data_IF_224586710169
#
_entry.id   IF_224586710169
#
_cell.length_a   1.000
_cell.length_b   1.000
_cell.length_c   1.000
_cell.angle_alpha   90.00
_cell.angle_beta   90.00
_cell.angle_gamma   90.00
#
_symmetry.space_group_name_H-M   'P 1'
#
loop_
_entity.id
_entity.type
_entity.pdbx_description
1 polymer ?
#
# COMPACT_ATOMS: atom_id res chain seq x y z
N UNK A 1 14.27 1.52 20.34
CA UNK A 1 13.43 0.10 20.48
C UNK A 1 12.63 -0.61 21.08
N UNK A 2 12.36 -0.24 21.89
CA UNK A 2 10.70 -0.73 22.78
C UNK A 2 9.61 0.26 22.12
N UNK A 3 9.74 1.57 21.89
CA UNK A 3 8.47 1.83 20.82
C UNK A 3 8.18 1.42 19.28
N UNK A 4 9.46 0.88 18.74
CA UNK A 4 8.93 0.28 17.49
C UNK A 4 8.46 -0.82 17.57
N UNK A 5 9.17 -1.85 18.52
CA UNK A 5 8.22 -3.16 18.35
C UNK A 5 7.02 -2.95 19.41
N UNK A 6 6.27 -1.78 19.88
CA UNK A 6 5.40 -1.96 20.46
C UNK A 6 4.19 -1.63 19.47
N UNK A 7 4.49 -0.65 18.62
CA UNK A 7 3.68 -0.25 17.88
C UNK A 7 3.79 -1.15 16.64
N UNK A 8 4.76 -1.81 15.96
CA UNK A 8 4.68 -3.01 15.21
C UNK A 8 3.50 -4.16 15.54
N UNK A 9 3.74 -4.20 16.75
CA UNK A 9 2.61 -5.65 17.86
C UNK A 9 1.21 -5.17 17.65
N UNK A 10 0.94 -3.87 17.97
CA UNK A 10 -0.54 -3.07 17.94
C UNK A 10 -0.79 -2.85 16.59
N UNK A 11 0.30 -2.47 15.07
CA UNK A 11 -0.36 -2.83 14.24
C UNK A 11 -0.75 -4.23 13.86
N UNK A 12 -0.33 -5.26 14.20
CA UNK A 12 -0.33 -6.40 13.90
C UNK A 12 -1.66 -7.03 14.59
N UNK A 13 -2.02 -6.21 15.91
CA UNK A 13 -3.30 -6.54 16.84
C UNK A 13 -3.91 -5.67 15.69
N UNK A 14 -4.32 -5.08 14.68
CA UNK A 14 -5.53 -4.04 14.22
C UNK A 14 -5.32 -2.74 15.05
N UNK A 15 -4.78 -2.70 15.94
CA UNK A 15 -4.66 -1.45 16.85
C UNK A 15 -3.98 -0.47 15.84
N UNK A 16 -4.41 -0.11 14.65
CA UNK A 16 -3.70 0.85 14.00
C UNK A 16 -3.58 2.62 14.50
N UNK A 17 -4.57 3.02 14.59
CA UNK A 17 -4.57 3.83 15.74
C UNK A 17 -3.64 4.56 16.65
N UNK A 18 -4.04 3.34 17.26
CA UNK A 18 -3.09 3.39 18.67
C UNK A 18 -1.75 3.18 18.55
N UNK A 19 -1.26 2.45 17.43
CA UNK A 19 0.29 2.13 16.63
C UNK A 19 0.52 3.52 15.65
N UNK A 20 -0.17 4.14 15.27
CA UNK A 20 -0.04 5.67 14.49
C UNK A 20 0.56 6.67 16.01
N UNK A 21 -0.64 6.32 16.90
CA UNK A 21 -0.24 7.73 18.41
C UNK A 21 1.15 7.14 18.65
N UNK A 22 2.06 5.48 19.28
CA UNK A 22 3.17 5.76 19.55
C UNK A 22 4.03 5.62 18.78
N UNK A 23 4.17 5.51 17.49
CA UNK A 23 4.67 6.08 16.16
C UNK A 23 5.13 7.66 16.49
N UNK A 24 4.22 8.07 16.06
CA UNK A 24 4.05 9.81 16.08
C UNK A 24 4.72 10.25 17.59
N UNK A 25 4.43 9.55 18.99
CA UNK A 25 4.84 10.08 19.91
C UNK A 25 6.62 9.65 19.92
N UNK A 26 6.97 8.18 19.29
CA UNK A 26 8.41 8.22 19.37
C UNK A 26 8.92 9.36 18.17
N UNK A 27 8.73 9.26 17.15
CA UNK A 27 9.20 10.54 16.44
C UNK A 27 9.20 11.81 16.78
N UNK A 28 8.53 11.94 17.57
CA UNK A 28 8.62 13.20 17.91
C UNK A 28 9.20 13.52 19.21
N UNK A 29 10.03 12.29 20.04
CA UNK A 29 10.79 12.20 21.17
C UNK A 29 12.10 12.23 20.45
N UNK A 30 12.58 12.01 19.53
CA UNK A 30 13.86 11.79 18.68
C UNK A 30 14.02 12.59 18.18
N UNK A 31 13.09 14.02 17.75
CA UNK A 31 13.23 15.27 17.26
C UNK A 31 13.19 15.31 15.73
N UNK A 32 13.07 14.51 15.19
CA UNK A 32 12.75 14.11 13.66
C UNK A 32 11.42 14.46 12.64
N UNK A 33 10.04 14.30 13.72
CA UNK A 33 9.16 14.75 13.26
C UNK A 33 8.51 16.06 13.93
N UNK A 34 8.10 17.09 13.33
CA UNK A 34 7.69 18.45 13.67
C UNK A 34 6.54 18.23 14.72
N UNK A 35 6.31 18.58 15.50
CA UNK A 35 4.68 19.05 16.46
C UNK A 35 3.88 19.62 15.98
N UNK A 36 4.34 20.58 14.71
CA UNK A 36 3.19 20.84 14.18
C UNK A 36 3.70 21.25 12.68
N UNK A 37 2.65 20.28 11.68
CA UNK A 37 3.06 21.21 10.21
C UNK A 37 1.67 21.18 9.34
N UNK A 38 2.50 22.06 8.26
CA UNK A 38 1.21 22.87 7.41
C UNK A 38 1.63 22.63 6.45
N UNK A 39 0.72 22.77 5.25
CA UNK A 39 0.50 22.40 4.01
C UNK A 39 2.35 22.50 3.06
N UNK A 40 2.56 23.73 3.55
CA UNK A 40 3.19 24.80 2.62
C UNK A 40 4.59 23.96 2.37
N UNK A 41 4.86 23.24 4.02
CA UNK A 41 5.92 22.66 3.99
C UNK A 41 6.18 21.54 3.33
N UNK A 42 4.87 20.55 3.07
CA UNK A 42 4.84 19.91 2.00
C UNK A 42 5.18 19.95 0.57
N UNK A 43 4.61 20.93 0.03
CA UNK A 43 4.96 22.10 -1.29
C UNK A 43 5.84 21.84 -1.28
N UNK A 44 6.85 22.78 -0.30
CA UNK A 44 8.21 23.25 -0.48
C UNK A 44 9.53 21.80 -0.73
N UNK A 45 9.25 20.76 0.35
CA UNK A 45 9.71 19.67 0.43
C UNK A 45 9.26 19.26 -1.39
N UNK A 46 8.12 18.99 -1.69
CA UNK A 46 8.24 18.35 -2.80
C UNK A 46 8.77 19.15 -4.37
N UNK A 47 8.74 20.34 -4.15
CA UNK A 47 9.63 21.06 -4.78
C UNK A 47 11.32 20.68 -5.08
N UNK A 48 11.86 21.13 -3.97
CA UNK A 48 12.52 20.44 -3.90
C UNK A 48 12.95 19.12 -4.25
N UNK A 49 12.49 18.35 -3.43
CA UNK A 49 12.42 16.63 -4.28
C UNK A 49 12.64 16.47 -5.83
N UNK A 50 11.35 17.55 -6.61
CA UNK A 50 11.46 17.26 -7.89
C UNK A 50 12.64 17.80 -8.34
N UNK A 51 13.14 19.33 -8.27
CA UNK A 51 14.48 19.60 -8.32
C UNK A 51 15.80 18.61 -8.22
N UNK A 52 15.24 17.95 -6.87
CA UNK A 52 16.75 16.82 -6.99
C UNK A 52 16.61 15.85 -7.83
N UNK A 53 15.52 14.91 -8.64
CA UNK A 53 15.60 14.48 -9.00
C UNK A 53 15.79 15.00 -10.80
N UNK A 54 15.00 15.98 -10.60
CA UNK A 54 16.08 16.52 -12.09
C UNK A 54 17.83 16.81 -12.13
N UNK A 55 18.20 17.54 -11.51
CA UNK A 55 19.25 17.93 -11.35
C UNK A 55 20.13 16.58 -11.01
N UNK A 56 19.80 15.39 -10.93
CA UNK A 56 20.85 14.01 -10.63
C UNK A 56 20.08 13.60 -11.50
N UNK A 57 21.25 12.32 -12.17
CA UNK A 57 20.79 11.40 -12.81
C UNK A 57 20.80 10.22 -11.89
N UNK A 58 20.02 8.98 -12.69
CA UNK A 58 19.93 7.78 -11.68
C UNK A 58 20.96 7.44 -11.31
N UNK A 59 22.57 7.07 -12.01
CA UNK A 59 23.66 6.70 -11.36
C UNK A 59 23.86 7.30 -10.14
N UNK A 60 23.76 9.39 -10.30
CA UNK A 60 24.19 10.24 -8.93
C UNK A 60 23.14 9.13 -7.84
N UNK A 61 22.11 9.24 -8.10
CA UNK A 61 20.95 8.86 -6.92
C UNK A 61 21.59 7.34 -6.19
N UNK A 62 22.15 6.43 -7.29
CA UNK A 62 22.32 4.95 -6.64
C UNK A 62 23.94 5.18 -6.08
N UNK A 63 24.64 6.19 -6.28
CA UNK A 63 25.50 6.87 -5.90
C UNK A 63 25.82 7.32 -4.28
N UNK A 64 24.99 7.69 -4.00
CA UNK A 64 24.70 8.20 -2.71
C UNK A 64 25.38 7.70 -1.39
N UNK A 65 25.75 8.21 -0.66
CA UNK A 65 26.55 7.36 0.71
C UNK A 65 25.55 6.69 1.31
N UNK A 66 25.97 5.44 1.46
CA UNK A 66 24.96 4.65 2.42
C UNK A 66 24.89 5.59 3.98
N UNK A 67 23.57 5.33 4.39
CA UNK A 67 23.52 5.77 5.78
C UNK A 67 23.88 4.98 6.48
N UNK A 68 25.06 5.55 7.57
CA UNK A 68 25.80 4.77 8.71
C UNK A 68 25.17 5.19 10.33
N UNK A 69 24.53 6.22 10.14
CA UNK A 69 24.25 6.84 11.36
C UNK A 69 23.24 6.03 12.00
N UNK A 70 23.19 5.43 13.07
CA UNK A 70 21.86 4.75 14.05
C UNK A 70 21.07 5.22 14.30
N UNK A 71 21.39 6.57 14.89
CA UNK A 71 20.08 7.38 15.11
C UNK A 71 19.19 7.99 13.67
N UNK A 72 19.68 8.22 12.79
CA UNK A 72 18.99 8.59 11.62
C UNK A 72 18.08 7.53 10.82
N UNK A 73 19.24 6.25 10.46
CA UNK A 73 18.71 4.80 10.24
C UNK A 73 17.46 4.54 11.45
N UNK A 74 17.06 4.94 12.89
CA UNK A 74 16.05 4.63 13.73
C UNK A 74 15.17 5.42 12.88
N UNK A 75 15.37 6.89 13.43
CA UNK A 75 14.31 7.66 12.82
C UNK A 75 13.55 7.29 11.18
N UNK A 76 14.42 7.21 10.35
CA UNK A 76 13.65 6.77 8.73
C UNK A 76 12.75 5.88 9.22
N UNK A 77 13.07 4.39 9.86
CA UNK A 77 12.18 3.64 10.44
C UNK A 77 10.70 3.93 10.97
N UNK A 78 11.01 4.81 11.79
CA UNK A 78 9.67 5.48 12.76
C UNK A 78 9.13 6.07 11.92
N UNK A 79 9.58 7.00 10.47
CA UNK A 79 8.69 7.36 9.91
C UNK A 79 7.90 7.05 8.92
N UNK A 80 8.28 5.81 8.61
CA UNK A 80 7.86 5.12 7.36
C UNK A 80 7.17 3.84 8.71
N UNK A 81 7.11 3.44 9.47
CA UNK A 81 5.96 2.87 10.37
C UNK A 81 5.09 4.10 9.92
N UNK A 82 4.85 5.31 10.22
CA UNK A 82 4.07 6.29 10.35
C UNK A 82 3.41 6.24 9.17
N UNK A 83 4.06 6.73 8.30
CA UNK A 83 3.41 6.42 6.82
C UNK A 83 2.19 5.19 6.50
N UNK A 84 2.90 4.02 6.72
CA UNK A 84 2.28 2.92 6.40
C UNK A 84 0.84 2.87 7.51
N UNK A 85 0.69 3.66 8.71
CA UNK A 85 -0.27 3.64 9.45
C UNK A 85 -1.47 4.59 9.18
N UNK A 86 -0.62 5.88 8.89
CA UNK A 86 -1.34 6.58 8.06
C UNK A 86 -1.97 6.37 6.88
N UNK A 87 -1.67 5.49 5.96
CA UNK A 87 -2.54 4.97 4.64
C UNK A 87 -3.39 4.16 5.59
N UNK A 88 -2.93 3.41 6.59
CA UNK A 88 -4.26 2.46 6.95
C UNK A 88 -5.49 2.87 7.79
N UNK A 89 -5.06 4.04 8.71
CA UNK A 89 -6.25 5.10 9.07
C UNK A 89 -6.88 5.99 7.83
N UNK A 90 -6.46 6.05 6.91
CA UNK A 90 -7.01 7.10 5.90
C UNK A 90 -6.55 8.38 6.35
N UNK A 91 -5.13 8.53 6.68
CA UNK A 91 -4.66 10.02 6.83
C UNK A 91 -3.11 9.98 6.16
N UNK A 92 -4.01 10.46 4.79
CA UNK A 92 -3.53 10.81 3.30
C UNK A 92 -2.90 12.12 3.63
N UNK A 93 -3.01 12.83 4.16
CA UNK A 93 -1.84 13.90 4.61
C UNK A 93 -0.99 13.55 4.85
N UNK A 94 -0.63 13.00 6.39
CA UNK A 94 0.06 12.48 7.08
C UNK A 94 1.15 11.32 6.56
N UNK A 95 0.33 10.56 5.56
CA UNK A 95 0.82 9.22 4.65
C UNK A 95 1.93 9.93 3.60
N UNK A 96 1.12 11.54 3.29
CA UNK A 96 2.17 12.48 2.07
C UNK A 96 3.38 13.02 2.79
N UNK A 97 2.89 13.65 3.55
CA UNK A 97 3.61 14.21 4.83
C UNK A 97 5.38 13.46 5.19
N UNK A 98 5.09 12.16 5.32
CA UNK A 98 6.33 11.21 6.18
C UNK A 98 7.21 10.82 4.59
N UNK A 99 6.68 10.58 3.45
CA UNK A 99 7.23 10.11 2.00
C UNK A 99 8.09 11.31 1.55
N UNK A 100 7.90 12.61 1.39
CA UNK A 100 8.30 13.48 1.31
C UNK A 100 9.28 13.65 2.46
N UNK A 101 9.28 13.90 3.78
CA UNK A 101 10.55 13.59 4.70
C UNK A 101 11.70 12.62 4.66
N UNK A 102 11.11 11.11 4.31
CA UNK A 102 12.15 9.98 4.30
C UNK A 102 12.79 10.79 2.73
N UNK A 103 12.28 11.44 1.72
CA UNK A 103 13.19 11.43 0.86
C UNK A 103 14.60 12.42 1.28
N UNK A 104 13.82 13.66 2.24
CA UNK A 104 14.73 14.79 2.63
C UNK A 104 15.77 14.12 3.40
N UNK A 105 15.04 13.12 3.79
CA UNK A 105 16.19 12.57 4.87
C UNK A 105 17.62 11.57 4.08
N UNK A 106 17.11 11.08 2.73
CA UNK A 106 17.91 10.17 1.88
C UNK A 106 18.79 11.37 1.02
N UNK A 107 18.02 12.83 0.96
CA UNK A 107 18.78 13.61 0.03
C UNK A 107 20.09 14.06 0.92
N UNK A 108 19.62 14.22 1.98
CA UNK A 108 20.76 14.76 3.05
C UNK A 108 22.09 13.73 3.82
N UNK A 109 21.57 12.58 3.96
CA UNK A 109 22.72 11.99 4.93
C UNK A 109 22.60 10.26 4.17
N UNK A 110 21.93 10.01 3.25
CA UNK A 110 22.48 8.99 1.73
C UNK A 110 21.08 7.87 1.95
N UNK A 111 21.20 6.80 1.11
CA UNK A 111 20.67 5.98 0.87
C UNK A 111 20.58 5.01 1.91
N UNK A 112 19.29 4.08 2.25
CA UNK A 112 19.26 3.63 3.53
C UNK A 112 18.87 2.01 3.19
N UNK A 113 18.31 1.14 4.03
CA UNK A 113 17.41 -0.20 3.93
C UNK A 113 16.67 0.33 3.36
N UNK A 114 15.90 1.28 3.80
CA UNK A 114 14.55 1.69 3.32
C UNK A 114 14.20 2.32 2.04
N UNK A 115 15.09 3.22 1.81
CA UNK A 115 15.41 3.84 0.57
C UNK A 115 14.54 3.55 -1.07
N UNK A 116 14.62 1.44 -1.03
CA UNK A 116 14.09 1.30 -2.24
C UNK A 116 12.63 1.52 -2.20
N UNK A 117 11.89 1.65 -1.12
CA UNK A 117 10.02 1.61 -0.06
C UNK A 117 10.15 2.81 -0.61
N UNK A 118 10.59 3.96 -0.24
CA UNK A 118 10.96 5.55 -0.22
C UNK A 118 10.81 5.70 -1.41
N UNK A 119 11.35 5.42 -2.45
CA UNK A 119 11.64 6.10 -4.14
C UNK A 119 10.20 5.08 -4.73
N UNK A 120 9.88 3.77 -4.15
CA UNK A 120 8.68 3.60 -4.68
C UNK A 120 7.55 4.28 -4.36
N UNK A 121 7.03 4.70 -2.98
CA UNK A 121 6.11 5.73 -2.60
C UNK A 121 6.30 6.89 -3.42
N UNK A 122 7.39 7.16 -3.65
CA UNK A 122 7.55 8.80 -3.86
C UNK A 122 6.69 8.23 -5.30
N UNK A 123 7.30 7.42 -5.89
CA UNK A 123 6.72 7.04 -7.83
C UNK A 123 4.85 6.83 -7.54
N UNK A 124 4.80 6.58 -6.60
CA UNK A 124 3.24 6.58 -6.62
C UNK A 124 2.89 8.03 -6.15
N UNK A 125 3.13 8.93 -5.19
CA UNK A 125 3.01 10.40 -5.16
C UNK A 125 2.81 11.06 -6.62
N UNK A 126 4.14 11.07 -7.72
CA UNK A 126 4.07 11.18 -9.20
C UNK A 126 3.05 10.98 -9.86
N UNK A 127 3.03 9.70 -9.79
CA UNK A 127 1.55 9.56 -10.60
C UNK A 127 -0.01 9.65 -10.60
N UNK A 128 0.12 10.19 -8.78
CA UNK A 128 -1.21 10.90 -8.25
C UNK A 128 -1.19 12.44 -9.02
N UNK A 129 0.04 12.72 -9.02
CA UNK A 129 0.56 14.25 -9.73
C UNK A 129 0.01 14.33 -11.38
N UNK A 130 0.30 12.73 -11.49
CA UNK A 130 0.05 12.36 -13.28
C UNK A 130 1.67 13.27 -14.17
N UNK A 131 2.83 13.34 -12.96
CA UNK A 131 4.04 13.32 -13.34
C UNK A 131 4.47 11.62 -13.68
N UNK A 132 3.92 11.10 -15.19
CA UNK A 132 4.53 9.80 -15.13
C UNK A 132 5.88 9.43 -15.06
N UNK A 133 6.24 10.40 -15.84
CA UNK A 133 7.99 9.90 -16.28
C UNK A 133 8.28 10.15 -15.33
N UNK A 134 8.38 10.56 -14.10
CA UNK A 134 9.14 10.75 -12.76
C UNK A 134 8.78 9.60 -11.76
N UNK A 135 7.41 8.83 -12.18
CA UNK A 135 6.63 8.22 -11.49
C UNK A 135 7.53 6.84 -12.01
N UNK A 136 7.48 6.20 -13.55
CA UNK A 136 8.38 5.17 -13.49
C UNK A 136 9.68 5.61 -13.29
N UNK A 137 10.31 6.39 -13.24
CA UNK A 137 11.44 6.74 -12.88
C UNK A 137 12.37 6.36 -11.37
N UNK A 138 11.32 6.68 -10.82
CA UNK A 138 11.39 6.53 -9.36
C UNK A 138 11.10 5.15 -8.84
N UNK A 139 10.50 4.71 -9.68
CA UNK A 139 9.87 2.91 -9.70
C UNK A 139 11.18 2.15 -9.79
N UNK A 140 11.83 2.19 -11.17
CA UNK A 140 13.34 2.07 -11.28
C UNK A 140 14.16 2.13 -10.21
N UNK A 141 14.26 3.40 -10.13
CA UNK A 141 15.44 3.28 -9.07
C UNK A 141 15.25 2.59 -7.70
N UNK A 142 13.72 2.62 -7.49
CA UNK A 142 13.68 1.54 -6.68
C UNK A 142 14.08 -0.07 -6.38
N UNK A 143 13.86 -0.41 -7.61
CA UNK A 143 14.53 -1.49 -7.97
C UNK A 143 15.74 -1.75 -8.26
N UNK A 144 16.60 -0.61 -8.40
CA UNK A 144 17.59 -0.90 -8.55
C UNK A 144 18.22 -0.69 -6.96
N UNK A 145 17.84 0.13 -6.07
CA UNK A 145 18.39 0.12 -4.80
C UNK A 145 17.67 -0.96 -4.08
N UNK A 146 17.02 -1.79 -4.43
CA UNK A 146 17.14 -3.66 -3.65
C UNK A 146 18.22 -3.68 -3.79
N UNK A 147 19.07 -3.76 -4.86
CA UNK A 147 20.19 -4.52 -5.22
C UNK A 147 21.39 -4.25 -4.45
N UNK A 148 21.46 -2.52 -3.61
CA UNK A 148 22.38 -2.16 -3.49
C UNK A 148 21.89 -1.92 -1.81
N UNK A 149 20.91 -1.78 -1.46
CA UNK A 149 20.67 -1.64 0.29
C UNK A 149 19.52 -2.62 0.40
N UNK A 150 18.80 -2.86 -0.57
CA UNK A 150 17.79 -3.57 0.00
C UNK A 150 17.74 -4.52 0.90
N UNK A 151 17.01 -4.08 2.57
CA UNK A 151 16.42 -4.85 3.05
C UNK A 151 15.46 -6.45 3.20
N UNK A 152 15.41 -7.25 3.46
CA UNK A 152 14.37 -8.43 2.91
C UNK A 152 12.40 -7.87 3.66
N UNK A 153 12.95 -6.83 4.78
CA UNK A 153 11.81 -6.11 4.88
C UNK A 153 10.51 -5.50 4.22
N UNK A 154 11.40 -4.86 3.01
CA UNK A 154 10.70 -3.91 2.10
C UNK A 154 10.56 -4.42 0.81
N UNK A 155 11.47 -5.25 0.58
CA UNK A 155 11.39 -5.87 -0.82
C UNK A 155 9.69 -6.24 -1.52
N UNK A 156 9.29 -6.97 -0.75
CA UNK A 156 7.67 -7.44 -1.14
C UNK A 156 6.65 -6.13 -1.33
N UNK A 157 6.91 -4.99 0.00
CA UNK A 157 5.96 -3.68 -0.33
C UNK A 157 6.79 -3.25 -1.87
N UNK A 158 7.93 -2.69 -2.26
CA UNK A 158 8.26 -1.98 -3.50
C UNK A 158 7.49 -2.79 -4.55
N UNK A 159 7.24 -3.97 -4.52
CA UNK A 159 6.86 -4.56 -5.76
C UNK A 159 4.98 -4.79 -5.50
N UNK A 160 4.24 -4.73 -4.28
CA UNK A 160 3.14 -3.91 -4.53
C UNK A 160 3.02 -2.83 -5.00
N UNK A 161 3.71 -1.77 -4.31
CA UNK A 161 3.49 -0.22 -5.29
C UNK A 161 3.77 0.14 -6.25
N UNK A 162 4.83 -0.90 -7.01
CA UNK A 162 5.51 -0.63 -8.33
C UNK A 162 5.14 -1.36 -9.71
N UNK A 163 4.37 -2.46 -9.07
CA UNK A 163 4.15 -3.77 -10.11
C UNK A 163 2.19 -3.69 -9.76
N UNK A 164 1.76 -2.78 -8.73
CA UNK A 164 0.18 -3.11 -8.60
C UNK A 164 -0.17 -1.44 -8.50
N UNK A 165 0.49 -0.61 -8.57
CA UNK A 165 0.14 0.81 -8.50
C UNK A 165 0.80 1.41 -9.75
N UNK A 166 1.76 1.27 -10.12
CA UNK A 166 2.33 2.65 -11.24
C UNK A 166 2.30 1.49 -12.79
N UNK A 167 3.13 0.58 -12.35
CA UNK A 167 3.49 -0.19 -13.62
C UNK A 167 1.79 -0.29 -14.70
N UNK A 168 1.08 -0.47 -13.37
CA UNK A 168 0.01 -1.31 -13.66
C UNK A 168 -0.80 0.12 -15.49
N UNK A 169 -0.63 0.86 -15.08
CA UNK A 169 -1.06 1.75 -16.27
C UNK A 169 -0.49 2.07 -17.57
N UNK A 170 0.95 1.18 -17.52
CA UNK A 170 1.98 1.64 -18.38
C UNK A 170 2.39 0.34 -19.21
N UNK A 171 2.60 -0.60 -17.81
CA UNK A 171 3.18 -2.19 -18.98
C UNK A 171 2.38 -2.94 -19.05
N UNK A 172 2.80 -3.94 -19.86
CA UNK A 172 1.99 -5.07 -20.23
C UNK A 172 1.77 -5.72 -18.95
N UNK A 173 -0.23 -5.72 -18.83
CA UNK A 173 -0.45 -6.27 -17.18
C UNK A 173 0.20 -8.05 -17.18
N UNK A 174 0.41 -8.60 -17.89
CA UNK A 174 1.44 -9.53 -17.83
C UNK A 174 2.46 -10.03 -17.04
N UNK A 175 3.34 -8.28 -17.26
CA UNK A 175 4.54 -7.49 -16.30
C UNK A 175 4.39 -7.58 -14.93
N UNK A 176 3.32 -6.94 -15.08
CA UNK A 176 2.68 -6.22 -13.35
C UNK A 176 2.39 -7.64 -12.83
N UNK A 177 1.57 -8.41 -13.23
CA UNK A 177 0.96 -9.29 -12.59
C UNK A 177 2.66 -10.58 -11.94
N UNK A 178 3.05 -10.65 -13.12
CA UNK A 178 4.47 -11.33 -13.06
C UNK A 178 5.57 -10.62 -11.60
N UNK A 179 5.17 -9.54 -11.80
CA UNK A 179 6.10 -8.69 -10.62
C UNK A 179 5.57 -8.64 -9.20
N UNK A 180 3.97 -8.98 -9.07
CA UNK A 180 3.43 -8.95 -8.15
C UNK A 180 3.83 -10.64 -7.11
N UNK A 181 3.49 -11.60 -8.23
CA UNK A 181 4.37 -12.82 -7.82
C UNK A 181 5.42 -13.10 -7.73
N UNK A 182 6.20 -12.30 -7.81
CA UNK A 182 7.89 -12.21 -7.72
C UNK A 182 7.92 -11.28 -6.08
N UNK A 183 6.88 -10.43 -6.13
CA UNK A 183 6.96 -9.88 -4.83
C UNK A 183 5.94 -10.72 -3.73
N UNK A 184 5.76 -11.72 -4.04
CA UNK A 184 4.83 -13.31 -2.97
C UNK A 184 6.10 -13.80 -2.64
N UNK A 185 6.54 -14.67 -3.74
CA UNK A 185 7.51 -15.57 -3.58
C UNK A 185 8.91 -14.69 -2.32
N UNK A 186 9.21 -13.33 -3.08
CA UNK A 186 10.61 -12.68 -1.97
C UNK A 186 9.65 -12.62 -0.96
N UNK A 187 8.63 -12.05 -0.50
CA UNK A 187 7.65 -11.80 0.81
C UNK A 187 8.24 -13.31 1.77
N UNK A 188 7.34 -14.57 1.20
CA UNK A 188 7.47 -15.72 1.77
C UNK A 188 8.84 -16.43 1.93
N UNK A 189 9.96 -16.04 1.21
CA UNK A 189 11.04 -15.93 1.49
C UNK A 189 12.03 -15.37 2.42
N UNK A 190 11.45 -14.29 2.72
CA UNK A 190 11.67 -13.04 3.83
C UNK A 190 11.29 -13.42 4.76
N UNK A 191 10.28 -14.45 5.35
CA UNK A 191 8.93 -14.68 6.50
C UNK A 191 8.16 -13.09 6.05
N UNK A 192 7.44 -12.26 5.71
CA UNK A 192 6.97 -11.33 5.09
C UNK A 192 5.87 -12.21 4.75
N UNK A 193 5.26 -12.73 5.45
CA UNK A 193 4.18 -13.58 5.02
C UNK A 193 3.02 -12.39 4.82
N UNK A 194 2.65 -11.63 5.36
CA UNK A 194 1.99 -10.65 5.19
C UNK A 194 1.52 -10.02 4.09
N UNK A 195 3.36 -9.26 3.40
CA UNK A 195 3.26 -8.81 2.11
C UNK A 195 3.35 -9.63 0.83
N UNK A 196 3.97 -10.92 1.33
CA UNK A 196 4.01 -11.72 0.52
C UNK A 196 2.16 -12.25 -0.09
N UNK A 197 1.23 -11.89 0.88
CA UNK A 197 -0.11 -12.66 0.70
C UNK A 197 -0.73 -11.30 0.03
N UNK A 198 -0.37 -10.35 0.19
CA UNK A 198 -0.54 -8.91 -0.32
C UNK A 198 -0.46 -9.24 -1.66
N UNK A 199 1.46 -9.13 -2.35
CA UNK A 199 0.87 -9.10 -3.07
C UNK A 199 0.38 -10.07 -4.40
N UNK A 200 0.70 -11.62 -3.54
CA UNK A 200 -0.41 -12.44 -4.47
C UNK A 200 -2.26 -11.78 -4.38
N UNK A 201 -2.56 -11.49 -3.34
CA UNK A 201 -3.90 -11.18 -4.02
C UNK A 201 -3.70 -9.90 -4.72
N UNK A 202 -3.41 -8.75 -4.44
CA UNK A 202 -2.74 -7.82 -5.71
C UNK A 202 -3.08 -8.39 -7.07
N UNK A 203 -1.91 -9.46 -7.25
CA UNK A 203 -1.90 -10.31 -8.62
C UNK A 203 -3.09 -11.00 -9.38
N UNK A 204 -3.79 -11.32 -8.42
CA UNK A 204 -5.04 -11.95 -8.40
C UNK A 204 -6.13 -10.80 -9.11
N UNK A 205 -5.93 -10.17 -8.49
CA UNK A 205 -7.06 -8.51 -8.56
C UNK A 205 -7.13 -8.09 -9.93
N UNK A 206 -5.63 -8.17 -10.18
CA UNK A 206 -5.38 -7.65 -11.28
C UNK A 206 -5.99 -8.61 -12.48
N UNK A 207 -5.36 -9.67 -12.70
CA UNK A 207 -5.95 -10.78 -12.98
C UNK A 207 -7.22 -11.07 -13.49
N UNK A 208 -8.02 -10.52 -12.33
CA UNK A 208 -9.84 -10.66 -13.07
C UNK A 208 -9.52 -9.53 -13.46
N UNK A 209 -9.56 -7.76 -13.16
CA UNK A 209 -9.44 -6.86 -14.04
C UNK A 209 -9.59 -6.99 -15.20
N UNK A 210 -8.09 -7.88 -15.62
CA UNK A 210 -7.44 -7.64 -17.32
C UNK A 210 -8.18 -9.12 -17.96
N UNK A 211 -9.35 -9.77 -17.54
CA UNK A 211 -9.94 -10.41 -18.27
C UNK A 211 -9.56 -12.08 -18.61
N UNK A 212 -8.51 -12.88 -16.99
CA UNK A 212 -8.66 -13.58 -17.21
C UNK A 212 -9.39 -14.80 -16.69
N UNK A 213 -9.21 -16.09 -17.29
CA UNK A 213 -10.12 -17.26 -16.82
C UNK A 213 -10.69 -17.13 -15.58
N UNK A 214 -11.73 -17.77 -15.46
CA UNK A 214 -12.71 -17.46 -14.05
C UNK A 214 -12.13 -18.53 -13.18
N UNK A 215 -12.23 -19.92 -13.61
CA UNK A 215 -12.50 -21.27 -12.94
C UNK A 215 -11.25 -21.58 -12.45
N UNK A 216 -9.79 -21.04 -12.99
CA UNK A 216 -8.40 -21.12 -12.48
C UNK A 216 -8.72 -19.87 -11.58
N UNK A 217 -8.62 -18.78 -11.30
CA UNK A 217 -8.87 -17.61 -10.55
C UNK A 217 -9.86 -18.21 -9.46
N UNK A 218 -11.08 -18.43 -9.69
CA UNK A 218 -11.74 -19.10 -8.27
C UNK A 218 -10.84 -19.64 -7.41
N UNK A 219 -10.14 -20.84 -7.98
CA UNK A 219 -9.29 -22.00 -7.09
C UNK A 219 -8.16 -21.33 -6.78
N UNK A 220 -7.27 -19.95 -7.35
CA UNK A 220 -6.28 -19.13 -6.82
C UNK A 220 -6.74 -18.48 -5.42
N UNK A 221 -7.96 -18.02 -5.72
CA UNK A 221 -9.06 -17.59 -4.76
C UNK A 221 -8.88 -17.69 -3.10
N UNK A 222 -9.85 -19.17 -3.68
CA UNK A 222 -9.56 -20.15 -2.49
C UNK A 222 -8.24 -20.01 -1.83
N UNK A 223 -7.09 -20.63 -2.34
CA UNK A 223 -6.22 -20.58 -2.00
C UNK A 223 -5.54 -19.68 -1.38
N UNK A 224 -5.60 -18.33 -1.98
CA UNK A 224 -5.39 -16.96 -1.27
C UNK A 224 -6.12 -16.84 0.31
N UNK A 225 -7.02 -17.20 0.14
CA UNK A 225 -8.44 -17.21 1.77
C UNK A 225 -7.58 -18.15 2.61
N UNK A 226 -7.22 -19.23 2.15
CA UNK A 226 -6.74 -20.52 2.49
C UNK A 226 -5.37 -20.20 3.42
N UNK A 227 -4.72 -19.71 2.97
CA UNK A 227 -2.94 -18.88 3.56
C UNK A 227 -3.16 -18.11 4.42
N UNK A 228 -4.44 -17.18 4.30
CA UNK A 228 -4.40 -16.06 5.30
C UNK A 228 -5.71 -16.32 6.34
N UNK A 229 -5.77 -17.62 6.36
CA UNK A 229 -6.06 -18.35 7.92
C UNK A 229 -5.19 -18.93 8.40
N UNK A 230 -4.06 -19.74 7.26
CA UNK A 230 -3.03 -20.66 7.96
C UNK A 230 -2.04 -19.82 8.77
N UNK A 231 -1.51 -18.67 7.96
CA UNK A 231 -0.84 -17.73 8.48
C UNK A 231 -1.50 -16.45 9.80
N UNK A 232 -3.36 -16.36 10.19
CA UNK A 232 -3.85 -15.78 10.82
C UNK A 232 -3.18 -14.38 10.94
N UNK A 233 -3.43 -14.17 9.21
CA UNK A 233 -3.54 -12.55 9.01
C UNK A 233 -5.19 -12.45 8.40
N UNK A 234 -5.35 -11.42 9.51
CA UNK A 234 -6.76 -10.43 9.31
C UNK A 234 -6.62 -9.46 8.19
N UNK A 235 -5.67 -9.22 7.96
CA UNK A 235 -5.28 -7.80 7.10
C UNK A 235 -5.79 -8.26 5.38
N UNK A 236 -6.71 -7.54 4.83
CA UNK A 236 -7.60 -8.18 3.44
C UNK A 236 -8.02 -9.22 3.33
N UNK A 237 -8.81 -9.96 4.07
CA UNK A 237 -9.65 -10.95 3.75
C UNK A 237 -10.72 -10.28 2.66
N UNK A 238 -11.41 -9.18 2.87
CA UNK A 238 -12.62 -8.45 2.67
C UNK A 238 -12.56 -8.60 0.92
N UNK A 239 -11.29 -8.06 0.28
CA UNK A 239 -11.62 -8.27 -0.76
C UNK A 239 -11.08 -9.29 -1.89
N UNK A 240 -10.40 -10.36 -1.26
CA UNK A 240 -10.48 -11.48 -1.82
C UNK A 240 -11.77 -12.25 -1.69
N UNK A 241 -12.50 -12.18 -0.77
CA UNK A 241 -13.48 -13.02 -0.52
C UNK A 241 -14.72 -12.37 -1.02
N UNK A 242 -14.75 -10.64 -1.55
CA UNK A 242 -15.59 -10.47 -2.84
C UNK A 242 -15.51 -10.67 -3.76
N UNK A 243 -13.71 -10.89 -4.29
CA UNK A 243 -13.31 -11.65 -5.57
C UNK A 243 -13.83 -12.31 -5.72
N UNK A 244 -13.72 -13.48 -5.06
CA UNK A 244 -13.82 -14.96 -4.75
C UNK A 244 -15.69 -14.79 -5.14
N UNK A 245 -16.22 -14.74 -4.13
CA UNK A 245 -18.10 -14.58 -4.38
C UNK A 245 -18.50 -14.06 -5.74
N UNK A 246 -17.91 -12.86 -6.48
CA UNK A 246 -18.41 -12.77 -7.59
C UNK A 246 -17.60 -13.65 -8.61
N UNK A 247 -16.29 -14.20 -8.90
CA UNK A 247 -15.71 -15.00 -9.75
C UNK A 247 -16.97 -16.67 -9.41
N UNK A 248 -17.24 -16.95 -8.38
CA UNK A 248 -18.27 -18.06 -8.31
C UNK A 248 -19.08 -17.56 -8.95
N UNK A 249 -20.08 -16.60 -8.53
CA UNK A 249 -21.26 -16.03 -9.06
C UNK A 249 -21.15 -16.18 -11.21
N UNK A 250 -19.84 -15.82 -11.36
CA UNK A 250 -20.12 -15.62 -12.48
C UNK A 250 -19.53 -16.49 -13.76
N UNK A 251 -19.46 -17.98 -12.60
CA UNK A 251 -18.92 -18.99 -13.38
C UNK A 251 -20.49 -19.84 -12.97
N UNK A 252 -21.71 -20.22 -12.47
CA UNK A 252 -22.83 -20.49 -12.21
C UNK A 252 -23.05 -21.32 -11.07
N UNK A 253 -21.87 -20.87 -10.26
CA UNK A 253 -21.93 -20.69 -8.54
C UNK A 253 -23.22 -20.12 -7.87
N UNK A 254 -23.14 -20.03 -6.78
CA UNK A 254 -24.30 -19.32 -5.57
C UNK A 254 -24.87 -17.99 -5.71
N UNK A 255 -26.08 -17.65 -6.13
CA UNK A 255 -26.17 -16.28 -5.93
C UNK A 255 -25.51 -15.68 -4.68
N UNK A 256 -25.24 -14.22 -5.61
CA UNK A 256 -24.46 -13.51 -4.23
C UNK A 256 -26.11 -12.67 -3.16
N UNK A 257 -25.48 -13.31 -2.27
CA UNK A 257 -26.73 -12.31 -0.82
C UNK A 257 -26.64 -11.09 -0.84
N UNK A 258 -27.14 -9.89 -1.42
CA UNK A 258 -26.89 -8.85 -1.51
C UNK A 258 -27.42 -7.87 0.12
N UNK A 259 -27.76 -8.17 0.78
CA UNK A 259 -28.44 -7.49 1.91
C UNK A 259 -26.94 -8.05 3.15
N UNK A 260 -26.65 -9.17 3.21
CA UNK A 260 -25.74 -9.02 3.68
C UNK A 260 -24.41 -8.69 3.39
N UNK A 261 -24.44 -8.55 2.39
CA UNK A 261 -22.76 -6.92 1.95
C UNK A 261 -23.10 -6.02 2.33
N UNK A 262 -24.70 -5.66 2.51
CA UNK A 262 -24.86 -4.37 2.29
C UNK A 262 -24.75 -4.20 4.10
N UNK A 263 -25.31 -5.18 5.00
CA UNK A 263 -25.41 -4.76 6.78
C UNK A 263 -23.91 -4.83 7.04
N UNK A 264 -23.44 -5.53 6.21
CA UNK A 264 -21.31 -5.31 7.01
C UNK A 264 -21.03 -3.92 6.74
N UNK A 265 -21.32 -3.88 5.28
CA UNK A 265 -20.26 -2.67 4.43
C UNK A 265 -21.18 -1.44 5.92
N UNK A 266 -22.11 -1.06 6.15
CA UNK A 266 -23.05 -0.05 6.97
C UNK A 266 -22.49 0.16 8.57
N UNK A 267 -22.24 -1.38 8.69
CA UNK A 267 -21.46 -1.98 10.26
C UNK A 267 -20.34 -1.18 10.28
N UNK A 268 -19.42 -1.35 8.65
CA UNK A 268 -17.83 -0.80 8.97
C UNK A 268 -17.43 0.56 9.31
N UNK A 269 -18.47 0.90 8.17
CA UNK A 269 -18.80 2.64 8.47
C UNK A 269 -19.02 3.46 8.97
N UNK A 270 -19.94 2.13 10.44
CA UNK A 270 -20.09 3.23 11.73
C UNK A 270 -18.47 2.81 12.34
N UNK A 271 -18.04 2.28 12.56
CA UNK A 271 -16.78 1.84 13.21
C UNK A 271 -15.33 2.96 12.06
N UNK A 272 -15.81 4.16 11.97
CA UNK A 272 -14.56 5.01 11.41
C UNK A 272 -13.73 5.34 12.59
N UNK A 273 -12.48 4.75 12.29
CA UNK A 273 -11.52 5.16 13.28
C UNK A 273 -10.10 4.17 13.04
N UNK A 274 -10.36 2.89 12.94
CA UNK A 274 -9.50 1.83 12.09
C UNK A 274 -9.51 1.27 11.28
N UNK A 275 -10.81 1.07 10.69
CA UNK A 275 -10.96 0.35 9.44
C UNK A 275 -10.92 1.34 7.92
N UNK A 276 -10.55 2.47 7.82
CA UNK A 276 -10.54 3.04 6.91
C UNK A 276 -9.68 2.26 5.22
N UNK A 277 -9.10 1.54 5.63
CA UNK A 277 -8.58 0.51 4.80
C UNK A 277 -9.40 -0.68 4.32
N UNK A 278 -10.29 -1.30 4.53
CA UNK A 278 -10.94 -2.33 4.85
C UNK A 278 -12.30 -1.50 3.71
N UNK A 279 -12.65 -0.35 4.29
CA UNK A 279 -13.62 -0.01 3.36
C UNK A 279 -12.83 0.09 1.91
N UNK A 280 -11.60 1.26 1.42
CA UNK A 280 -11.47 0.95 0.81
C UNK A 280 -10.94 0.18 0.00
N UNK A 281 -10.46 -1.59 0.28
CA UNK A 281 -10.20 -2.31 -0.28
C UNK A 281 -11.71 -3.24 -0.85
N UNK A 282 -12.65 -3.34 0.27
CA UNK A 282 -13.97 -3.78 -0.45
C UNK A 282 -14.72 -3.20 -0.91
N UNK A 283 -14.43 -1.77 -1.17
CA UNK A 283 -15.69 -1.31 -1.99
C UNK A 283 -15.24 -1.25 -3.06
N UNK A 284 -14.33 -1.15 -3.84
CA UNK A 284 -13.63 -1.83 -5.37
C UNK A 284 -14.01 -2.79 -6.12
N UNK A 285 -13.86 -3.86 -4.97
CA UNK A 285 -13.90 -5.48 -5.07
C UNK A 285 -15.51 -5.59 -4.92
N UNK A 286 -16.70 -4.86 -4.60
CA UNK A 286 -17.96 -4.91 -4.79
C UNK A 286 -18.78 -4.14 -5.91
N UNK A 287 -18.12 -2.71 -5.92
CA UNK A 287 -18.56 -1.94 -6.72
C UNK A 287 -18.48 -2.43 -8.41
N UNK A 288 -17.92 -3.08 -8.81
CA UNK A 288 -17.19 -3.36 -10.05
C UNK A 288 -18.12 -4.56 -10.43
N UNK A 289 -18.53 -5.60 -9.42
CA UNK A 289 -19.88 -6.57 -9.53
C UNK A 289 -20.92 -5.84 -9.71
N UNK A 290 -21.69 -4.62 -8.50
CA UNK A 290 -22.44 -4.08 -8.99
C UNK A 290 -22.91 -3.81 -10.13
N UNK A 291 -21.78 -3.40 -10.85
CA UNK A 291 -21.82 -2.76 -11.99
C UNK A 291 -22.20 -4.10 -13.41
N UNK A 292 -21.39 -5.15 -12.95
CA UNK A 292 -21.22 -5.75 -14.37
C UNK A 292 -22.89 -6.69 -13.94
N UNK A 293 -23.13 -6.58 -12.56
CA UNK A 293 -24.35 -7.63 -12.57
C UNK A 293 -25.88 -6.54 -12.84
N UNK A 294 -25.72 -5.16 -13.08
CA UNK A 294 -26.33 -4.58 -13.23
C UNK A 294 -27.54 -3.94 -12.24
N UNK A 295 -26.72 -4.15 -11.12
CA UNK A 295 -27.40 -3.28 -9.85
C UNK A 295 -26.95 -2.01 -9.58
N UNK A 296 -27.56 -0.84 -10.41
CA UNK A 296 -26.97 0.27 -10.33
C UNK A 296 -27.39 0.82 -9.48
N UNK A 297 -28.47 0.87 -8.84
CA UNK A 297 -28.85 1.25 -7.36
C UNK A 297 -28.24 1.04 -6.25
N UNK A 298 -27.86 0.19 -6.25
CA UNK A 298 -26.54 -0.54 -5.04
C UNK A 298 -25.25 -0.07 -5.40
N UNK A 299 -24.87 0.26 -6.20
CA UNK A 299 -23.75 0.60 -7.09
C UNK A 299 -23.87 2.29 -6.90
N UNK A 300 -24.56 2.74 -6.74
CA UNK A 300 -25.04 4.62 -6.45
C UNK A 300 -25.02 4.49 -4.94
N UNK A 301 -25.80 3.99 -4.29
CA UNK A 301 -25.73 3.70 -2.84
C UNK A 301 -24.45 3.49 -2.30
N UNK A 302 -23.59 2.47 -2.76
CA UNK A 302 -22.53 1.85 -2.22
C UNK A 302 -21.71 3.55 -2.29
N UNK A 303 -21.32 3.94 -3.59
CA UNK A 303 -20.75 4.99 -4.02
C UNK A 303 -20.73 6.50 -3.06
N UNK A 304 -22.27 6.88 -2.95
CA UNK A 304 -22.61 7.47 -2.19
C UNK A 304 -22.00 7.70 -0.55
N UNK A 305 -22.08 5.82 -0.08
CA UNK A 305 -21.73 6.01 1.49
C UNK A 305 -20.17 5.87 1.64
N UNK A 306 -19.73 5.62 0.07
CA UNK A 306 -18.07 5.73 0.40
C UNK A 306 -17.54 6.81 0.62
N UNK A 307 -18.23 7.78 -0.45
CA UNK A 307 -17.61 8.98 -0.30
C UNK A 307 -18.51 10.04 0.82
N UNK A 308 -19.07 9.54 1.49
CA UNK A 308 -19.67 10.53 2.31
C UNK A 308 -20.67 11.74 1.59
N UNK A 309 -21.52 11.20 0.51
CA UNK A 309 -22.41 12.10 -0.39
C UNK A 309 -23.61 11.99 0.57
N UNK A 310 -24.57 12.97 0.42
CA UNK A 310 -25.80 12.74 1.08
C UNK A 310 -26.78 12.28 0.27
N UNK A 311 -27.58 11.25 0.87
CA UNK A 311 -28.90 10.57 0.25
C UNK A 311 -29.29 11.42 -0.91
#
# INVERSE_FOLDING_TARGET
PTHLIMAQALGREYKVAESLAVSLSAARNLGVFPRRFYLFHAVNDFIRIKDFLKNNTDEDILNLPILQDPKILMAIRFIGEIGVRSFYTGDMVQCLVQALKQIRIIMRYGISPRSPLVFATLGMIFDTTKDRNLAMRCADIAHKLLRIVGGPEDIAWVHVVTSGAIYVSSEPHSKCIKGLEKGYSLGMESGNFELGLVNLQCSKVLAFYFGCKLQPLVGSLENVLKQYQVYNIKMNDDASVALLMVSQYLTGGQPIDWDDIKGHTQQDLKKRGSDANRLLARYPALLVPTILLRKYELAQQMTKLYYGLPD
#
